data_IF_866333954557
#
_entry.id   IF_866333954557
#
_cell.length_a   1.000
_cell.length_b   1.000
_cell.length_c   1.000
_cell.angle_alpha   90.00
_cell.angle_beta   90.00
_cell.angle_gamma   90.00
#
_symmetry.space_group_name_H-M   'P 1'
#
loop_
_entity.id
_entity.type
_entity.pdbx_description
1 polymer ?
#
# COMPACT_ATOMS: atom_id res chain seq x y z
N UNK A 1 -8.72 -24.44 -1.07
CA UNK A 1 -8.44 -25.05 0.02
C UNK A 1 -7.96 -24.79 1.18
N UNK A 2 -8.15 -25.77 2.14
CA UNK A 2 -7.61 -25.44 3.69
C UNK A 2 -6.31 -25.13 3.77
N UNK A 3 -5.24 -25.42 2.63
CA UNK A 3 -3.63 -24.87 3.05
C UNK A 3 -3.96 -23.20 2.38
N UNK A 4 -4.46 -22.60 1.75
CA UNK A 4 -4.83 -21.40 1.03
C UNK A 4 -5.54 -20.84 2.38
N UNK A 5 -6.68 -21.29 3.00
CA UNK A 5 -7.26 -20.62 3.56
C UNK A 5 -6.28 -20.77 5.28
N UNK A 6 -5.65 -21.50 5.61
CA UNK A 6 -4.70 -21.27 6.34
C UNK A 6 -3.90 -20.36 6.16
N UNK A 7 -3.14 -20.36 5.18
CA UNK A 7 -2.16 -18.93 4.63
C UNK A 7 -2.58 -17.31 4.46
N UNK A 8 -4.05 -17.74 4.25
CA UNK A 8 -4.42 -16.16 4.25
C UNK A 8 -5.25 -16.06 5.40
N UNK A 9 -5.64 -16.41 6.27
CA UNK A 9 -5.70 -16.51 7.48
C UNK A 9 -4.79 -15.88 8.80
N UNK A 10 -3.03 -16.23 8.42
CA UNK A 10 -1.79 -16.27 8.91
C UNK A 10 -1.24 -14.55 7.98
N UNK A 11 -1.73 -14.66 7.02
CA UNK A 11 -1.62 -12.92 6.26
C UNK A 11 -1.75 -12.19 6.60
N UNK A 12 -3.62 -12.26 7.08
CA UNK A 12 -4.60 -11.30 7.36
C UNK A 12 -3.99 -11.03 8.95
N UNK A 13 -3.69 -11.66 9.39
CA UNK A 13 -3.37 -11.50 11.26
C UNK A 13 -1.92 -10.37 11.42
N UNK A 14 -1.15 -10.89 10.08
CA UNK A 14 0.00 -9.93 10.23
C UNK A 14 -0.26 -8.81 9.78
N UNK A 15 -1.44 -8.46 8.48
CA UNK A 15 -1.29 -6.79 8.31
C UNK A 15 -2.88 -6.58 9.41
N UNK A 16 -3.32 -7.29 9.93
CA UNK A 16 -3.98 -6.50 11.19
C UNK A 16 -3.08 -5.55 12.57
N UNK A 17 -1.93 -7.23 13.06
CA UNK A 17 -1.16 -6.65 13.66
C UNK A 17 -0.07 -5.56 12.82
N UNK A 18 0.22 -5.34 11.88
CA UNK A 18 0.61 -4.36 11.75
C UNK A 18 -0.18 -3.05 11.80
N UNK A 19 -1.26 -2.96 10.96
CA UNK A 19 -2.02 -1.60 11.72
C UNK A 19 -2.52 -1.46 13.14
N UNK A 20 -2.63 -1.98 13.95
CA UNK A 20 -2.51 -2.27 15.08
C UNK A 20 -1.44 -1.61 15.60
N UNK A 21 0.06 -1.61 15.20
CA UNK A 21 1.07 -0.95 15.98
C UNK A 21 1.19 0.78 15.81
N UNK A 22 1.65 1.40 16.86
CA UNK A 22 1.58 2.91 17.00
C UNK A 22 2.99 3.18 17.62
N UNK A 23 3.79 3.92 16.32
CA UNK A 23 4.74 4.67 16.28
C UNK A 23 4.88 5.87 16.58
N UNK A 24 5.92 6.51 17.39
CA UNK A 24 6.16 7.81 17.37
C UNK A 24 6.81 8.30 15.88
N UNK A 25 6.07 8.62 15.26
CA UNK A 25 5.98 9.22 13.99
C UNK A 25 5.27 10.77 14.03
N UNK A 26 5.33 11.72 12.92
CA UNK A 26 4.93 12.80 12.62
C UNK A 26 4.83 13.15 11.20
N UNK A 27 4.64 11.74 10.40
CA UNK A 27 4.43 12.19 8.46
C UNK A 27 2.98 11.94 8.53
N UNK A 28 2.06 12.08 9.79
CA UNK A 28 0.78 12.33 8.97
C UNK A 28 0.11 13.72 9.20
N UNK A 29 0.82 14.70 9.45
CA UNK A 29 0.89 15.92 9.86
C UNK A 29 1.89 16.86 8.16
N UNK A 30 2.36 15.95 7.65
CA UNK A 30 3.28 16.38 6.33
C UNK A 30 2.00 16.54 5.32
N UNK A 31 2.27 17.59 4.37
CA UNK A 31 2.02 17.42 3.02
C UNK A 31 2.62 16.19 2.17
N UNK A 32 1.69 14.85 1.77
CA UNK A 32 1.92 13.48 0.94
C UNK A 32 2.29 14.14 -0.18
N UNK A 33 3.56 13.33 -0.57
CA UNK A 33 3.74 13.49 -1.87
C UNK A 33 3.66 12.21 -2.64
N UNK A 34 3.83 12.29 -4.28
CA UNK A 34 3.24 11.17 -4.55
C UNK A 34 4.18 10.05 -4.54
N UNK A 35 3.70 8.78 -4.47
CA UNK A 35 5.10 7.18 -4.32
C UNK A 35 5.70 7.09 -5.96
N UNK A 36 4.97 7.44 -6.56
CA UNK A 36 5.87 7.29 -8.09
C UNK A 36 4.93 8.18 -8.97
N UNK A 37 5.81 8.60 -9.66
CA UNK A 37 5.53 9.24 -11.20
C UNK A 37 4.51 8.33 -11.41
N UNK A 38 3.48 8.68 -12.71
CA UNK A 38 2.60 8.33 -13.71
C UNK A 38 1.22 8.67 -13.33
N UNK A 39 0.48 7.88 -14.73
CA UNK A 39 -0.71 8.21 -14.50
C UNK A 39 -1.61 7.74 -13.70
N UNK A 40 -2.13 8.00 -12.70
CA UNK A 40 -3.45 7.35 -11.72
C UNK A 40 -4.13 6.48 -12.77
N UNK A 41 -3.99 5.15 -13.15
CA UNK A 41 -4.85 4.06 -13.75
C UNK A 41 -6.63 3.85 -12.72
N UNK A 42 -6.50 3.86 -11.67
CA UNK A 42 -7.54 3.56 -10.75
C UNK A 42 -7.84 4.25 -9.86
N UNK A 43 -8.82 4.92 -9.95
CA UNK A 43 -9.48 5.91 -8.64
C UNK A 43 -9.78 4.95 -7.01
N UNK A 44 -9.71 5.73 -6.04
CA UNK A 44 -10.52 5.41 -4.95
C UNK A 44 -12.42 4.82 -5.27
N UNK A 45 -12.59 4.27 -4.55
CA UNK A 45 -13.89 4.43 -4.56
C UNK A 45 -15.08 3.84 -6.36
N UNK A 46 -13.97 3.71 -7.29
CA UNK A 46 -14.45 3.27 -8.46
C UNK A 46 -14.96 1.34 -7.98
N UNK A 47 -16.10 1.20 -9.00
CA UNK A 47 -16.45 0.23 -8.88
C UNK A 47 -16.51 -0.69 -10.22
N UNK A 48 -16.36 -1.83 -10.57
CA UNK A 48 -16.47 -2.18 -11.71
C UNK A 48 -17.56 -3.20 -11.72
N UNK A 49 -18.25 -3.02 -13.04
CA UNK A 49 -19.58 -3.64 -13.40
C UNK A 49 -18.70 -5.05 -14.44
N UNK A 50 -19.35 -5.87 -14.18
CA UNK A 50 -18.67 -6.92 -15.00
C UNK A 50 -20.04 -8.50 -15.49
N UNK A 51 -20.49 -8.07 -16.30
CA UNK A 51 -22.01 -8.91 -16.85
C UNK A 51 -23.07 -8.28 -15.84
N UNK A 52 -23.31 -6.84 -15.61
CA UNK A 52 -24.43 -6.74 -15.18
C UNK A 52 -24.48 -6.86 -13.20
N UNK A 53 -23.06 -7.75 -13.14
CA UNK A 53 -22.60 -7.95 -11.52
C UNK A 53 -21.82 -6.77 -10.88
N UNK A 54 -22.40 -6.04 -9.67
CA UNK A 54 -21.50 -5.04 -9.17
C UNK A 54 -20.29 -6.06 -8.22
N UNK A 55 -18.71 -5.53 -8.38
CA UNK A 55 -17.72 -5.50 -7.76
C UNK A 55 -17.41 -5.31 -6.66
N UNK A 56 -16.48 -5.33 -5.81
CA UNK A 56 -15.72 -4.71 -4.78
C UNK A 56 -15.40 -3.34 -5.20
N UNK A 57 -15.26 -2.27 -4.28
CA UNK A 57 -15.08 -0.75 -4.39
C UNK A 57 -13.52 -0.94 -4.22
N UNK A 58 -12.83 -0.19 -5.42
CA UNK A 58 -11.51 0.12 -5.13
C UNK A 58 -11.01 0.67 -3.96
N UNK A 59 -10.53 0.29 -3.28
CA UNK A 59 -10.04 0.97 -1.62
C UNK A 59 -8.62 1.71 -1.74
N UNK A 60 -8.20 1.99 -2.66
CA UNK A 60 -6.87 2.58 -2.71
C UNK A 60 -6.71 3.45 -4.49
N UNK A 61 -5.55 3.97 -4.80
CA UNK A 61 -5.04 4.66 -6.03
C UNK A 61 -4.22 3.75 -6.47
N UNK A 62 -3.81 3.42 -7.85
CA UNK A 62 -3.37 2.76 -8.87
C UNK A 62 -2.64 3.78 -9.29
N UNK A 63 -1.44 3.37 -9.64
CA UNK A 63 -0.56 4.32 -10.23
C UNK A 63 -0.02 3.35 -11.65
N UNK A 64 -0.12 3.81 -12.84
CA UNK A 64 0.36 3.15 -13.64
C UNK A 64 2.53 3.64 -13.83
N UNK A 65 3.25 2.37 -13.88
CA UNK A 65 4.60 2.54 -13.72
C UNK A 65 5.21 1.36 -14.42
N UNK A 66 5.91 1.19 -14.75
CA UNK A 66 6.58 -0.43 -15.62
C UNK A 66 7.26 -0.86 -13.86
N UNK A 67 7.48 -2.37 -14.43
CA UNK A 67 8.40 -2.83 -13.52
C UNK A 67 9.27 -3.08 -13.25
N UNK A 68 9.78 -2.38 -11.63
CA UNK A 68 11.38 -2.44 -11.32
C UNK A 68 11.09 -0.32 -11.27
N UNK A 69 10.37 0.47 -11.08
CA UNK A 69 10.21 1.96 -11.35
C UNK A 69 10.31 1.70 -9.55
N UNK A 70 11.65 2.60 -9.12
CA UNK A 70 11.54 3.15 -7.61
C UNK A 70 10.40 3.85 -7.19
N UNK A 71 9.66 3.32 -6.24
CA UNK A 71 8.52 4.33 -5.43
C UNK A 71 9.18 5.27 -4.01
N UNK A 72 8.61 5.68 -3.62
CA UNK A 72 9.14 6.51 -2.03
C UNK A 72 7.95 6.53 -1.34
N UNK A 73 8.89 6.83 -0.03
CA UNK A 73 7.82 6.83 0.88
C UNK A 73 6.63 8.51 0.85
N UNK A 74 5.74 8.66 0.65
CA UNK A 74 4.77 9.71 0.55
C UNK A 74 4.71 10.71 1.45
N UNK A 75 5.33 10.23 2.95
CA UNK A 75 5.65 10.65 4.25
C UNK A 75 6.28 10.05 4.89
N UNK A 76 6.96 10.70 5.97
CA UNK A 76 7.35 10.37 7.21
C UNK A 76 7.20 9.42 7.87
N UNK A 77 7.28 8.05 8.12
CA UNK A 77 6.92 7.08 8.89
C UNK A 77 7.82 5.70 9.22
N UNK A 78 7.07 4.90 10.28
CA UNK A 78 8.14 4.02 10.60
C UNK A 78 7.53 2.43 9.36
N UNK A 79 8.35 1.71 9.11
CA UNK A 79 7.99 0.40 8.66
C UNK A 79 7.36 -0.63 9.60
N UNK A 80 6.12 -0.82 9.29
CA UNK A 80 5.51 -1.99 10.07
C UNK A 80 4.94 -3.32 9.39
N UNK A 81 5.55 -3.24 8.32
CA UNK A 81 5.49 -4.64 7.75
C UNK A 81 6.08 -4.74 6.45
N UNK A 82 6.81 -5.35 6.14
CA UNK A 82 7.32 -5.71 4.65
C UNK A 82 7.81 -7.16 4.38
N UNK A 83 6.90 -7.33 3.49
CA UNK A 83 6.35 -8.74 3.37
C UNK A 83 7.13 -9.01 2.17
N UNK A 84 8.69 -10.10 3.00
CA UNK A 84 9.92 -10.73 2.16
C UNK A 84 9.29 -11.50 1.21
N UNK A 85 8.32 -12.48 1.78
CA UNK A 85 7.31 -13.88 1.23
C UNK A 85 6.62 -12.78 0.51
N UNK A 86 6.01 -13.18 -0.67
CA UNK A 86 5.03 -12.33 -1.59
C UNK A 86 3.54 -13.09 -0.75
N UNK A 87 2.92 -12.26 -0.26
CA UNK A 87 1.46 -12.25 0.15
C UNK A 87 0.77 -13.17 -1.07
N UNK A 88 -0.22 -13.68 -0.87
CA UNK A 88 -1.16 -14.47 -1.72
C UNK A 88 -2.14 -13.47 -2.80
N UNK A 89 -2.74 -12.54 -2.38
CA UNK A 89 -3.40 -11.16 -3.00
C UNK A 89 -2.19 -10.01 -2.83
N UNK A 90 -1.89 -9.62 -1.92
CA UNK A 90 -0.94 -8.40 -1.95
C UNK A 90 0.34 -8.68 -2.54
N UNK A 91 0.76 -10.04 -2.60
CA UNK A 91 2.37 -10.09 -3.07
C UNK A 91 2.93 -9.33 -2.35
N UNK A 92 4.48 -8.98 -2.11
CA UNK A 92 4.95 -8.03 -1.98
C UNK A 92 4.60 -6.59 -0.89
N UNK A 93 4.28 -6.73 0.53
CA UNK A 93 3.36 -5.96 0.52
C UNK A 93 4.35 -5.07 1.49
N UNK A 94 3.94 -3.73 1.75
CA UNK A 94 4.57 -3.21 2.37
C UNK A 94 4.23 -2.11 3.26
N UNK A 95 4.20 -2.05 4.02
CA UNK A 95 2.94 -0.56 5.42
C UNK A 95 3.89 0.08 5.86
N UNK A 96 3.52 1.05 5.97
CA UNK A 96 4.10 2.49 7.11
C UNK A 96 2.90 2.74 7.74
N UNK A 97 3.26 3.41 9.21
CA UNK A 97 2.90 3.93 10.13
C UNK A 97 3.46 5.43 10.27
N UNK A 98 2.60 6.09 9.53
CA UNK A 98 2.43 7.61 9.83
C UNK A 98 2.59 8.51 10.82
N UNK A 99 1.92 7.67 12.07
CA UNK A 99 1.71 8.29 13.07
C UNK A 99 0.05 8.41 13.60
N UNK A 100 -0.24 8.66 14.84
CA UNK A 100 -1.56 8.87 14.90
C UNK A 100 -2.98 7.93 14.56
N UNK A 101 -2.35 6.94 14.42
CA UNK A 101 -2.93 5.89 13.85
C UNK A 101 -3.30 6.12 11.75
N UNK A 102 -2.49 6.94 11.16
CA UNK A 102 -2.44 7.17 9.88
C UNK A 102 -1.83 6.24 9.05
N UNK A 103 -1.96 5.50 8.04
CA UNK A 103 -0.98 4.13 7.95
C UNK A 103 -0.81 3.99 6.19
N UNK A 104 -0.23 3.61 5.27
CA UNK A 104 0.18 3.61 3.99
C UNK A 104 0.22 1.98 3.90
N UNK A 105 -0.09 1.35 2.83
CA UNK A 105 -0.08 0.21 1.73
C UNK A 105 0.50 -0.23 0.62
N UNK A 106 1.29 -0.57 0.25
CA UNK A 106 2.11 -0.39 -0.96
C UNK A 106 2.06 -2.03 -1.39
N UNK A 107 0.78 -2.07 -2.39
CA UNK A 107 0.94 -3.54 -3.07
C UNK A 107 1.99 -3.90 -4.35
N UNK A 108 1.90 -5.14 -4.17
CA UNK A 108 2.66 -6.11 -5.24
C UNK A 108 3.65 -5.45 -6.08
N UNK A 109 4.39 -4.97 -4.85
CA UNK A 109 5.79 -4.62 -5.26
C UNK A 109 6.79 -5.92 -6.01
N UNK A 110 7.70 -5.66 -6.77
CA UNK A 110 8.56 -6.63 -7.03
C UNK A 110 9.62 -6.69 -6.36
N UNK A 111 10.44 -6.06 -5.71
CA UNK A 111 11.49 -5.69 -4.40
C UNK A 111 11.34 -4.90 -3.26
N UNK A 112 11.04 -4.96 -2.41
CA UNK A 112 11.31 -3.90 -0.77
C UNK A 112 12.87 -3.71 -0.27
N UNK A 113 12.82 -2.29 -0.42
CA UNK A 113 14.64 -2.11 -0.19
C UNK A 113 14.45 -1.49 1.64
N UNK A 114 13.67 -1.72 1.94
CA UNK A 114 13.76 -1.54 3.60
C UNK A 114 12.36 -2.69 4.12
N UNK A 115 13.00 -2.88 5.93
CA UNK A 115 12.05 -3.72 6.76
C UNK A 115 11.57 -3.01 7.50
N UNK A 116 11.21 -4.32 8.12
CA UNK A 116 10.06 -3.54 9.44
C UNK A 116 11.46 -2.96 10.58
N UNK A 117 10.77 -2.37 11.53
CA UNK A 117 11.34 -0.90 12.38
C UNK A 117 12.33 0.10 11.63
N UNK A 118 11.98 -0.08 10.53
CA UNK A 118 12.94 0.83 9.62
C UNK A 118 12.29 2.26 9.30
N UNK A 119 13.14 3.44 9.82
CA UNK A 119 12.45 5.15 9.98
C UNK A 119 12.73 5.26 9.16
N UNK A 120 11.46 5.83 8.05
CA UNK A 120 11.80 6.51 6.47
C UNK A 120 11.08 7.69 6.54
N UNK A 121 12.14 8.23 5.89
CA UNK A 121 11.92 9.97 5.21
C UNK A 121 10.87 9.88 3.94
N UNK A 122 9.97 11.19 4.35
CA UNK A 122 9.24 11.73 2.62
C UNK A 122 10.47 11.17 1.99
N UNK A 123 10.34 10.62 0.52
CA UNK A 123 10.73 11.36 -0.33
C UNK A 123 12.25 10.04 -0.62
N UNK A 124 12.18 9.15 0.60
CA UNK A 124 13.06 7.91 0.61
C UNK A 124 12.71 7.08 -0.23
N UNK A 125 13.58 6.23 -1.31
CA UNK A 125 13.00 4.77 -1.95
C UNK A 125 13.41 3.70 -0.91
N UNK A 126 11.54 3.27 -1.47
CA UNK A 126 11.19 2.30 -0.10
C UNK A 126 10.77 0.59 -0.61
N UNK A 127 10.99 0.77 -2.55
CA UNK A 127 11.04 -0.38 -2.89
C UNK A 127 10.79 -0.35 -4.35
N UNK A 128 10.44 -1.19 -5.43
CA UNK A 128 10.34 -1.03 -6.97
C UNK A 128 9.00 -1.75 -7.45
N UNK A 129 8.46 -1.26 -7.81
CA UNK A 129 6.82 -1.35 -8.91
C UNK A 129 7.18 -2.83 -9.21
N UNK A 130 5.91 -3.64 -8.81
CA UNK A 130 5.91 -5.34 -9.82
C UNK A 130 4.55 -5.40 -9.83
N UNK A 131 4.30 -6.83 -10.36
CA UNK A 131 3.12 -7.41 -10.47
C UNK A 131 3.00 -8.72 -9.52
N UNK A 132 3.54 -8.57 -8.40
CA UNK A 132 3.73 -9.49 -7.34
C UNK A 132 2.00 -10.26 -6.66
N UNK A 133 1.87 -10.92 -6.41
CA UNK A 133 0.71 -11.54 -5.76
C UNK A 133 -0.65 -11.32 -6.88
N UNK A 134 -2.25 -11.09 -6.29
CA UNK A 134 -3.24 -10.88 -7.44
C UNK A 134 -2.89 -9.06 -8.03
N UNK A 135 -2.17 -9.66 -9.44
CA UNK A 135 -2.32 -8.25 -10.38
C UNK A 135 -2.16 -8.01 -11.51
N UNK A 136 -3.06 -8.05 -12.34
CA UNK A 136 -3.22 -7.90 -13.95
C UNK A 136 -1.66 -7.53 -14.45
N UNK A 137 -0.95 -6.41 -13.65
CA UNK A 137 0.28 -5.99 -14.82
C UNK A 137 0.98 -5.18 -13.95
N UNK A 138 2.39 -4.61 -14.38
CA UNK A 138 2.95 -3.61 -13.16
C UNK A 138 2.41 -2.59 -12.74
N UNK A 139 1.67 -2.12 -11.71
CA UNK A 139 1.32 -1.23 -11.43
C UNK A 139 1.65 -0.70 -9.74
N UNK A 140 1.64 0.19 -9.48
CA UNK A 140 1.65 0.59 -7.78
C UNK A 140 0.21 1.08 -7.45
N UNK A 141 -0.15 0.07 -6.23
CA UNK A 141 -1.41 0.45 -5.96
C UNK A 141 -0.78 0.32 -4.36
N UNK A 142 -1.22 1.94 -3.75
CA UNK A 142 -0.98 2.44 -2.86
C UNK A 142 -2.96 3.00 -1.80
N UNK A 143 -2.97 2.49 -0.68
CA UNK A 143 -3.57 2.25 0.24
C UNK A 143 -3.60 3.43 1.29
N UNK A 144 -4.62 3.49 2.12
CA UNK A 144 -4.53 4.29 3.39
C UNK A 144 -5.65 4.03 4.47
N UNK A 145 -5.33 3.77 4.93
CA UNK A 145 -5.99 3.72 6.36
C UNK A 145 -5.96 4.71 7.44
N UNK A 146 -7.05 5.48 8.43
CA UNK A 146 -6.89 6.37 9.40
C UNK A 146 -7.95 5.54 10.39
N UNK A 147 -7.00 4.85 11.48
CA UNK A 147 -7.74 3.94 12.36
C UNK A 147 -8.05 3.10 11.49
N UNK A 148 -9.43 2.44 11.54
CA UNK A 148 -9.97 1.94 11.05
C UNK A 148 -11.22 2.08 8.98
N UNK A 149 -10.66 3.71 9.36
CA UNK A 149 -11.18 4.19 8.06
C UNK A 149 -10.50 4.17 7.21
N UNK A 150 -11.16 3.60 5.61
CA UNK A 150 -10.09 3.81 4.65
C UNK A 150 -10.22 5.18 3.89
N UNK A 151 -9.36 5.73 3.68
CA UNK A 151 -9.45 7.00 2.76
C UNK A 151 -8.75 6.98 1.66
N UNK A 152 -9.33 7.93 0.78
CA UNK A 152 -8.56 8.63 -0.56
C UNK A 152 -6.91 8.85 -0.72
N UNK A 153 -6.36 8.30 -1.27
CA UNK A 153 -5.07 9.00 -0.74
C UNK A 153 -4.89 10.30 -1.80
N UNK A 154 -5.77 10.46 -2.97
CA UNK A 154 -5.85 11.81 -3.51
C UNK A 154 -5.63 12.84 -2.55
N UNK A 155 -6.85 12.91 -1.57
CA UNK A 155 -7.01 14.04 -0.43
C UNK A 155 -5.93 14.75 0.26
N UNK A 156 -4.85 13.81 0.62
CA UNK A 156 -3.47 14.06 1.20
C UNK A 156 -2.33 14.61 -0.08
N UNK A 157 -2.79 14.21 -1.28
CA UNK A 157 -1.96 14.74 -2.28
C UNK A 157 -2.16 16.29 -3.09
N UNK A 158 -0.93 17.20 -3.23
CA UNK A 158 -1.44 18.25 -3.60
C UNK A 158 -2.55 18.03 -5.17
N UNK A 159 -3.07 19.10 -5.50
CA UNK A 159 -3.95 19.10 -6.41
C UNK A 159 -3.07 18.76 -7.52
N UNK A 160 -3.68 17.90 -8.81
CA UNK A 160 -2.69 17.59 -10.12
C UNK A 160 -3.91 17.13 -11.22
#
# INVERSE_FOLDING_TARGET
SAEFQARRSAELAQIEAARAQRNDAEGWRQKFIRPVAGRVSGLFGAQRVYNGIRGSYHTGMDIAAASGAAFVAPADGVVVLAAADAFTLEGHLLMIDHGMGLNSAFLHASELLVKEGDVVKQGQIIGRVGATGRASGPHLHWGMKWNSARIDPKLLLPAF
#
